data_IF_441434514283
#
_entry.id   IF_441434514283
#
_cell.length_a   1.000
_cell.length_b   1.000
_cell.length_c   1.000
_cell.angle_alpha   90.00
_cell.angle_beta   90.00
_cell.angle_gamma   90.00
#
_symmetry.space_group_name_H-M   'P 1'
#
loop_
_entity.id
_entity.type
_entity.pdbx_description
1 polymer ?
#
# COMPACT_ATOMS: atom_id res chain seq x y z
N UNK A 1 4.56 -44.41 8.98
CA UNK A 1 3.48 -43.74 9.64
C UNK A 1 3.26 -42.09 10.04
N UNK A 2 3.70 -42.42 11.26
CA UNK A 2 3.77 -41.50 12.49
C UNK A 2 3.90 -39.85 11.54
N UNK A 3 5.30 -39.73 10.83
CA UNK A 3 5.39 -38.54 10.25
C UNK A 3 4.21 -37.79 9.40
N UNK A 4 3.90 -38.80 8.55
CA UNK A 4 2.98 -38.38 7.38
C UNK A 4 1.40 -37.96 8.62
N UNK A 5 1.10 -38.14 9.62
CA UNK A 5 -0.16 -37.88 10.41
C UNK A 5 0.45 -36.32 10.49
N UNK A 6 1.49 -36.01 11.50
CA UNK A 6 2.29 -35.23 12.01
C UNK A 6 2.08 -33.66 10.62
N UNK A 7 2.74 -34.16 9.26
CA UNK A 7 2.77 -33.01 8.33
C UNK A 7 1.25 -32.89 8.41
N UNK A 8 0.06 -33.72 7.92
CA UNK A 8 -1.53 -33.83 7.35
C UNK A 8 -1.71 -32.45 8.59
N UNK A 9 -1.65 -33.01 10.10
CA UNK A 9 -1.78 -31.88 11.13
C UNK A 9 -1.34 -30.32 10.90
N UNK A 10 -0.03 -30.17 10.51
CA UNK A 10 0.62 -29.09 10.43
C UNK A 10 -0.10 -28.29 9.17
N UNK A 11 -0.45 -28.86 8.36
CA UNK A 11 -1.09 -28.57 6.85
C UNK A 11 -2.58 -28.19 7.23
N UNK A 12 -3.25 -28.92 8.46
CA UNK A 12 -4.34 -27.94 8.46
C UNK A 12 -4.59 -27.21 9.45
N UNK A 13 -3.31 -27.00 10.63
CA UNK A 13 -3.40 -26.19 11.17
C UNK A 13 -2.86 -24.53 10.75
N UNK A 14 -1.88 -24.76 9.55
CA UNK A 14 -1.68 -23.66 8.60
C UNK A 14 -2.68 -22.60 8.33
N UNK A 15 -4.05 -23.80 7.55
CA UNK A 15 -5.12 -23.30 6.75
C UNK A 15 -5.99 -22.52 7.62
N UNK A 16 -6.10 -22.41 8.79
CA UNK A 16 -7.05 -21.97 9.74
C UNK A 16 -6.75 -20.47 10.15
N UNK A 17 -5.55 -19.93 9.74
CA UNK A 17 -4.68 -18.62 9.85
C UNK A 17 -5.01 -17.84 8.90
N UNK A 18 -5.87 -17.78 7.48
CA UNK A 18 -5.64 -17.20 6.49
C UNK A 18 -6.57 -16.44 6.89
N UNK A 19 -6.42 -14.82 7.52
CA UNK A 19 -7.07 -13.78 7.79
C UNK A 19 -7.36 -13.24 6.58
N UNK A 20 -8.71 -13.13 5.99
CA UNK A 20 -9.33 -12.06 5.17
C UNK A 20 -8.42 -10.62 4.77
N UNK A 21 -7.91 -10.20 3.93
CA UNK A 21 -7.32 -8.75 4.15
C UNK A 21 -8.26 -7.18 3.87
N UNK A 22 -9.54 -8.09 4.63
CA UNK A 22 -10.37 -6.81 4.43
C UNK A 22 -10.40 -5.75 6.11
N UNK A 23 -10.83 -4.88 5.67
CA UNK A 23 -10.71 -3.72 6.89
C UNK A 23 -11.73 -2.74 6.67
N UNK A 24 -12.22 -1.91 7.94
CA UNK A 24 -12.79 -0.47 7.79
C UNK A 24 -12.15 0.76 7.73
N UNK A 25 -10.77 0.31 7.51
CA UNK A 25 -9.93 1.38 7.82
C UNK A 25 -8.60 0.90 6.87
N UNK A 26 -7.90 1.58 6.07
CA UNK A 26 -6.55 1.69 5.58
C UNK A 26 -6.27 2.26 5.72
N UNK A 27 -4.62 2.08 6.21
CA UNK A 27 -3.60 3.35 5.87
C UNK A 27 -2.87 3.13 4.84
N UNK A 28 -2.36 3.41 3.99
CA UNK A 28 -1.84 3.57 2.50
C UNK A 28 -0.59 4.96 2.58
N UNK A 29 0.58 4.45 3.46
CA UNK A 29 2.07 5.60 2.80
C UNK A 29 2.31 5.92 1.61
N UNK A 30 2.73 7.08 1.08
CA UNK A 30 3.25 7.10 -0.39
C UNK A 30 4.45 5.87 -0.92
N UNK A 31 4.69 5.33 -1.82
CA UNK A 31 5.76 4.71 -1.98
C UNK A 31 6.74 5.64 -2.70
N UNK A 32 7.62 5.15 -3.47
CA UNK A 32 9.12 6.28 -3.97
C UNK A 32 9.21 5.31 -5.37
N UNK A 33 9.40 6.26 -6.26
CA UNK A 33 10.03 5.99 -7.69
C UNK A 33 11.21 6.34 -8.00
N UNK A 34 12.24 5.73 -8.82
CA UNK A 34 13.29 7.09 -9.27
C UNK A 34 12.90 8.18 -10.74
N UNK A 35 13.43 9.03 -10.41
CA UNK A 35 13.32 9.88 -11.23
C UNK A 35 13.41 9.52 -12.82
N UNK A 36 14.11 8.63 -12.77
CA UNK A 36 14.44 7.95 -14.43
C UNK A 36 13.52 6.73 -15.05
N UNK A 37 12.38 6.79 -14.00
CA UNK A 37 11.26 5.86 -14.38
C UNK A 37 10.21 6.49 -14.12
N UNK A 38 9.58 7.17 -15.00
CA UNK A 38 8.46 8.55 -14.68
C UNK A 38 6.97 7.78 -14.64
N UNK A 39 6.39 8.01 -13.92
CA UNK A 39 5.17 7.44 -13.35
C UNK A 39 4.08 7.93 -14.37
N UNK A 40 3.73 6.50 -14.46
CA UNK A 40 2.09 6.42 -15.33
C UNK A 40 0.93 6.83 -14.70
N UNK A 41 -0.02 6.29 -15.46
CA UNK A 41 -2.08 5.99 -14.64
C UNK A 41 -1.35 5.43 -13.17
N UNK A 42 -2.31 5.93 -12.29
CA UNK A 42 -2.17 5.15 -10.84
C UNK A 42 -3.73 5.42 -9.97
N UNK A 43 -4.26 4.07 -9.76
CA UNK A 43 -5.59 4.29 -9.32
C UNK A 43 -5.74 3.31 -7.97
N UNK A 44 -6.62 3.80 -7.07
CA UNK A 44 -7.25 3.04 -5.73
C UNK A 44 -7.64 2.27 -6.26
N UNK A 45 -7.99 0.65 -6.14
CA UNK A 45 -9.30 0.10 -6.43
C UNK A 45 -9.69 -0.12 -4.90
N UNK A 46 -10.97 0.09 -4.55
CA UNK A 46 -11.80 -0.46 -3.46
C UNK A 46 -12.34 -1.45 -4.08
N UNK A 47 -12.97 -2.39 -3.26
CA UNK A 47 -14.13 -3.68 -3.24
C UNK A 47 -14.38 -4.25 -2.10
N UNK A 48 -15.59 -4.88 -1.95
CA UNK A 48 -16.05 -5.79 -0.69
C UNK A 48 -16.85 -7.03 -1.26
N UNK A 49 -17.04 -7.98 0.01
CA UNK A 49 -18.09 -9.01 -0.58
C UNK A 49 -19.38 -8.63 0.13
N UNK A 50 -19.88 -7.64 0.25
CA UNK A 50 -20.69 -6.95 0.83
C UNK A 50 -21.56 -6.86 -0.76
N UNK A 51 -23.19 -7.66 -0.57
CA UNK A 51 -23.97 -7.09 -1.80
C UNK A 51 -24.67 -5.46 -1.42
N UNK A 52 -25.31 -5.17 -0.57
CA UNK A 52 -25.28 -3.80 0.20
C UNK A 52 -24.28 -2.93 -0.02
N UNK A 53 -24.47 -1.61 -0.62
CA UNK A 53 -23.74 -0.66 -0.87
C UNK A 53 -23.10 -0.06 0.50
N UNK A 54 -21.70 -0.23 0.63
CA UNK A 54 -21.60 0.68 1.83
C UNK A 54 -20.70 1.88 1.23
N UNK A 55 -20.75 2.91 2.36
CA UNK A 55 -20.26 4.43 1.91
C UNK A 55 -18.73 3.66 2.28
N UNK A 56 -17.96 4.60 1.81
CA UNK A 56 -16.53 5.14 2.12
C UNK A 56 -16.05 6.36 1.57
N UNK A 57 -15.02 6.66 2.25
CA UNK A 57 -14.78 8.12 1.96
C UNK A 57 -12.85 7.94 2.00
N UNK A 58 -12.30 8.65 1.28
CA UNK A 58 -10.87 8.67 0.93
C UNK A 58 -10.18 10.14 1.01
N UNK A 59 -9.90 9.68 2.44
CA UNK A 59 -8.37 10.81 3.01
C UNK A 59 -7.44 11.13 2.32
N UNK A 60 -7.44 12.07 1.04
CA UNK A 60 -5.96 12.47 0.84
C UNK A 60 -5.00 12.90 2.10
N UNK A 61 -3.81 12.65 2.41
CA UNK A 61 -3.19 13.78 4.00
C UNK A 61 -3.22 14.80 3.08
N UNK A 62 -3.30 16.49 3.91
CA UNK A 62 -3.12 17.39 3.73
C UNK A 62 -4.04 18.03 2.28
N UNK A 63 -4.85 17.14 2.44
CA UNK A 63 -6.12 17.70 0.78
C UNK A 63 -7.43 17.24 1.41
N UNK A 64 -8.22 16.91 0.19
CA UNK A 64 -9.73 16.82 0.12
C UNK A 64 -10.03 15.50 0.41
N UNK A 65 -11.07 15.16 0.87
CA UNK A 65 -11.80 13.58 1.48
C UNK A 65 -13.13 13.24 0.17
N UNK A 66 -12.60 12.52 -0.13
CA UNK A 66 -13.69 11.98 -1.82
C UNK A 66 -14.22 11.13 -0.92
N UNK A 67 -15.85 10.86 -1.13
CA UNK A 67 -16.49 9.89 -0.66
C UNK A 67 -17.04 9.35 -2.24
N UNK A 68 -18.05 7.74 -1.72
CA UNK A 68 -17.90 7.11 -2.62
C UNK A 68 -18.85 5.95 -1.81
N UNK A 69 -19.32 4.94 -2.77
CA UNK A 69 -20.45 3.31 -2.82
C UNK A 69 -19.55 2.36 -3.49
N UNK A 70 -19.46 1.05 -2.66
CA UNK A 70 -19.00 0.47 -2.89
C UNK A 70 -19.55 -1.04 -2.86
N UNK A 71 -19.50 -2.09 -3.68
CA UNK A 71 -20.66 -3.20 -3.05
C UNK A 71 -20.13 -4.14 -4.06
N UNK A 72 -20.42 -5.84 -3.79
CA UNK A 72 -19.35 -7.12 -4.32
C UNK A 72 -19.49 -6.53 -6.19
N UNK A 73 -20.72 -6.06 -6.64
CA UNK A 73 -21.34 -5.88 -8.05
C UNK A 73 -20.75 -5.11 -8.84
N UNK A 74 -20.59 -3.95 -7.78
CA UNK A 74 -19.54 -2.67 -7.93
C UNK A 74 -18.77 -1.85 -7.48
N UNK A 75 -17.34 -2.42 -7.70
CA UNK A 75 -16.19 -2.41 -7.21
C UNK A 75 -16.14 -0.57 -7.51
N UNK A 76 -15.31 0.15 -7.14
CA UNK A 76 -15.20 1.42 -7.36
C UNK A 76 -13.42 1.42 -7.50
N UNK A 77 -13.22 2.92 -8.43
CA UNK A 77 -12.12 2.68 -9.06
C UNK A 77 -11.37 4.29 -9.06
N UNK A 78 -10.83 4.75 -7.70
CA UNK A 78 -10.26 6.11 -7.73
C UNK A 78 -8.84 6.51 -8.44
N UNK A 79 -8.96 6.89 -9.62
CA UNK A 79 -7.93 7.48 -10.49
C UNK A 79 -7.20 8.87 -9.65
N UNK A 80 -5.92 8.32 -8.77
CA UNK A 80 -4.97 9.33 -8.24
C UNK A 80 -4.20 10.20 -9.11
N UNK A 81 -3.84 10.09 -10.42
CA UNK A 81 -3.27 10.98 -11.03
C UNK A 81 -4.24 12.66 -11.44
N UNK A 82 -5.73 11.80 -11.86
CA UNK A 82 -6.29 12.88 -12.41
C UNK A 82 -7.39 13.38 -11.31
N UNK A 83 -8.34 12.68 -10.43
CA UNK A 83 -8.92 13.20 -9.25
C UNK A 83 -8.39 13.32 -8.06
N UNK A 84 -7.21 13.22 -8.06
CA UNK A 84 -5.88 13.59 -6.63
C UNK A 84 -4.62 14.32 -6.89
N UNK A 85 -3.81 14.77 -6.03
CA UNK A 85 -2.64 14.99 -6.42
C UNK A 85 -1.73 13.87 -6.79
N UNK A 86 -0.85 14.40 -8.13
CA UNK A 86 -0.80 13.00 -8.55
C UNK A 86 1.00 12.42 -7.98
N UNK A 87 1.48 13.24 -6.60
CA UNK A 87 2.23 12.96 -6.19
C UNK A 87 1.98 12.56 -4.83
N UNK A 88 0.74 12.76 -4.28
CA UNK A 88 -0.03 11.87 -3.16
C UNK A 88 0.46 10.09 -2.78
N UNK A 89 -0.13 9.61 -3.61
CA UNK A 89 0.38 8.28 -3.43
C UNK A 89 1.87 7.66 -4.12
N UNK A 90 2.65 8.76 -5.15
CA UNK A 90 3.84 8.03 -5.90
C UNK A 90 4.46 9.75 -5.09
N UNK A 91 5.72 9.60 -4.56
CA UNK A 91 6.80 10.48 -4.12
C UNK A 91 8.29 10.17 -4.67
N UNK A 92 8.86 11.87 -5.53
CA UNK A 92 9.67 11.59 -6.07
C UNK A 92 10.83 11.27 -4.96
N UNK A 93 12.21 10.46 -5.29
CA UNK A 93 13.21 10.49 -4.69
C UNK A 93 13.96 11.71 -4.10
N UNK A 94 13.59 12.97 -4.69
CA UNK A 94 14.11 14.05 -4.05
C UNK A 94 13.47 14.38 -2.74
N UNK A 95 12.10 14.31 -2.51
CA UNK A 95 11.68 14.30 -1.17
C UNK A 95 11.63 12.77 0.06
N UNK A 96 12.85 11.60 -0.47
CA UNK A 96 12.90 11.06 0.39
C UNK A 96 13.68 11.57 1.46
N UNK A 97 13.79 10.65 2.58
CA UNK A 97 14.65 10.83 4.00
C UNK A 97 14.22 12.06 4.49
N UNK A 98 13.12 12.69 4.02
CA UNK A 98 11.88 13.93 5.14
C UNK A 98 10.81 13.21 5.77
N UNK A 99 10.34 14.02 6.62
CA UNK A 99 8.78 13.80 7.14
C UNK A 99 7.87 14.32 6.08
N UNK A 100 7.05 13.48 5.82
CA UNK A 100 6.19 14.67 4.45
C UNK A 100 4.64 14.25 5.56
N UNK A 101 3.93 15.41 5.52
CA UNK A 101 2.60 15.98 6.14
C UNK A 101 1.51 15.41 5.48
N UNK A 102 1.80 15.94 3.82
CA UNK A 102 0.12 15.64 3.27
C UNK A 102 0.73 14.59 2.01
N UNK A 103 0.95 13.59 2.07
CA UNK A 103 1.54 12.48 1.38
C UNK A 103 1.05 11.06 1.85
N UNK A 104 0.36 10.27 1.00
CA UNK A 104 -0.30 9.27 1.28
C UNK A 104 -1.71 9.49 1.42
N UNK A 105 -2.63 8.02 1.71
CA UNK A 105 -4.01 8.03 2.07
C UNK A 105 -4.79 7.17 3.03
N UNK A 106 -5.58 7.95 3.62
CA UNK A 106 -6.28 7.17 5.01
C UNK A 106 -7.84 6.58 4.44
N UNK A 107 -7.93 5.41 3.91
CA UNK A 107 -9.88 5.34 3.08
C UNK A 107 -10.10 4.66 4.40
N UNK A 108 -11.48 4.87 4.68
CA UNK A 108 -12.41 4.37 5.67
C UNK A 108 -13.87 4.27 4.89
N UNK A 109 -14.37 2.93 5.93
CA UNK A 109 -15.50 2.92 5.29
C UNK A 109 -16.61 2.26 6.55
N UNK A 110 -18.02 2.47 6.70
CA UNK A 110 -19.16 1.60 7.17
C UNK A 110 -18.73 0.41 7.40
N UNK A 111 -18.36 -0.32 6.52
CA UNK A 111 -18.14 -1.72 6.45
C UNK A 111 -16.78 -2.45 6.41
N UNK A 112 -16.16 -3.46 6.45
CA UNK A 112 -15.27 -4.39 5.91
C UNK A 112 -15.21 -3.92 4.14
N UNK A 113 -14.21 -3.67 3.84
CA UNK A 113 -13.39 -3.27 1.90
C UNK A 113 -12.09 -3.80 1.99
N UNK A 114 -11.97 -3.63 0.96
CA UNK A 114 -10.46 -4.10 0.60
C UNK A 114 -9.94 -2.98 -0.59
N UNK A 115 -8.69 -2.61 -0.31
CA UNK A 115 -7.95 -1.40 -0.98
C UNK A 115 -6.81 -1.78 -1.60
N UNK A 116 -6.69 -1.40 -2.79
CA UNK A 116 -5.14 -1.92 -3.32
C UNK A 116 -4.54 -0.50 -4.03
N UNK A 117 -3.50 -0.33 -4.43
CA UNK A 117 -2.96 0.49 -5.14
C UNK A 117 -2.21 -0.40 -6.69
N UNK A 118 -2.67 0.26 -7.85
CA UNK A 118 -2.14 0.11 -8.85
C UNK A 118 -1.39 1.35 -9.73
N UNK A 119 -0.19 1.30 -9.95
CA UNK A 119 0.15 1.73 -10.92
C UNK A 119 1.27 1.52 -12.47
N UNK A 120 0.96 1.83 -13.26
CA UNK A 120 1.96 1.64 -14.22
C UNK A 120 3.32 2.95 -14.23
N UNK A 121 4.58 2.60 -15.12
CA UNK A 121 4.93 3.67 -15.87
C UNK A 121 4.52 4.14 -16.77
N UNK A 122 5.10 5.38 -17.40
CA UNK A 122 4.84 5.67 -18.66
C UNK A 122 4.99 4.97 -19.75
N UNK A 123 5.96 4.20 -19.96
CA UNK A 123 6.03 3.24 -21.18
C UNK A 123 5.66 1.63 -20.93
N UNK A 124 4.71 1.64 -20.06
CA UNK A 124 3.64 0.71 -19.73
C UNK A 124 4.83 -1.07 -19.77
N UNK A 125 6.20 -0.76 -19.40
CA UNK A 125 6.37 -1.80 -19.29
C UNK A 125 7.35 -2.37 -18.04
N UNK A 126 6.80 -1.29 -17.20
CA UNK A 126 6.49 -2.05 -15.09
C UNK A 126 5.22 -1.01 -15.05
N UNK A 127 4.90 -1.92 -13.88
CA UNK A 127 3.93 -1.81 -13.20
C UNK A 127 4.11 -2.48 -11.48
N UNK A 128 3.34 -1.69 -11.04
CA UNK A 128 3.94 -1.42 -9.47
C UNK A 128 2.49 -2.24 -8.88
N UNK A 129 1.95 -3.19 -7.45
CA UNK A 129 0.61 -3.08 -6.83
C UNK A 129 1.44 -3.17 -5.49
N UNK A 130 -0.04 -2.41 -4.31
CA UNK A 130 0.57 -2.06 -3.19
C UNK A 130 -1.14 -2.52 -2.49
N UNK A 131 -0.74 -3.49 -1.51
CA UNK A 131 -2.25 -3.92 -0.87
C UNK A 131 -2.07 -3.70 0.81
N UNK A 132 -3.19 -2.90 1.35
CA UNK A 132 -3.20 -2.14 2.54
C UNK A 132 -3.61 -3.58 3.47
N UNK A 133 -3.37 -3.57 4.57
CA UNK A 133 -3.41 -4.84 5.59
C UNK A 133 -4.83 -4.46 6.50
N UNK A 134 -4.89 -2.79 6.47
CA UNK A 134 -5.85 -2.20 7.03
C UNK A 134 -5.38 -1.96 8.44
N UNK A 135 -6.42 -2.75 9.47
CA UNK A 135 -5.96 -2.26 11.44
C UNK A 135 -4.94 -3.41 11.63
N UNK A 136 -5.01 -4.54 10.50
CA UNK A 136 -3.72 -5.61 10.80
C UNK A 136 -2.37 -5.20 10.31
N UNK A 137 -2.45 -4.33 10.10
CA UNK A 137 -1.47 -3.65 9.57
C UNK A 137 -0.58 -3.00 10.77
N UNK A 138 -1.20 -2.09 11.58
CA UNK A 138 -0.83 -1.88 12.67
C UNK A 138 0.48 -2.50 13.60
N UNK A 139 1.67 -1.57 13.71
CA UNK A 139 2.93 -2.14 14.42
C UNK A 139 3.72 -0.82 15.02
N UNK A 140 4.21 -1.44 15.71
CA UNK A 140 5.65 -0.31 16.12
C UNK A 140 6.53 -0.55 15.98
N UNK A 141 7.07 -1.77 15.40
CA UNK A 141 8.70 -2.38 14.70
C UNK A 141 8.01 -2.90 13.28
N UNK A 142 8.74 -2.50 12.40
CA UNK A 142 8.84 -2.97 11.05
C UNK A 142 10.17 -3.33 10.60
N UNK A 143 10.31 -3.96 9.63
CA UNK A 143 11.51 -4.84 8.89
C UNK A 143 10.97 -4.96 7.28
N UNK A 144 12.26 -3.84 6.89
CA UNK A 144 12.26 -4.14 4.89
C UNK A 144 13.48 -4.76 4.67
N UNK A 145 13.59 -5.79 3.72
CA UNK A 145 14.18 -6.02 3.34
C UNK A 145 14.82 -5.39 1.95
N UNK A 146 16.05 -5.73 1.74
CA UNK A 146 16.43 -4.37 0.47
C UNK A 146 17.68 -5.20 -0.72
N UNK A 147 17.43 -5.84 -1.64
CA UNK A 147 18.69 -6.04 -2.94
C UNK A 147 19.14 -4.96 -3.25
N UNK A 148 20.82 -4.87 -3.38
CA UNK A 148 21.27 -3.76 -3.85
C UNK A 148 21.85 -4.93 -5.61
N UNK A 149 21.76 -4.45 -6.43
CA UNK A 149 22.66 -5.03 -7.68
C UNK A 149 23.60 -3.96 -7.70
N UNK A 150 24.51 -4.61 -8.01
CA UNK A 150 25.70 -4.11 -8.53
C UNK A 150 26.28 -4.22 -9.69
N UNK A 151 26.13 -5.48 -10.49
CA UNK A 151 26.52 -5.83 -11.64
C UNK A 151 25.96 -4.62 -12.85
N UNK A 152 25.18 -3.96 -13.02
CA UNK A 152 25.15 -2.67 -14.04
C UNK A 152 25.21 -1.63 -13.16
N UNK A 153 26.17 -0.64 -13.86
CA UNK A 153 26.29 0.81 -13.18
C UNK A 153 24.68 1.38 -13.03
N UNK A 154 23.73 0.87 -14.09
CA UNK A 154 22.78 1.70 -14.46
C UNK A 154 21.71 1.67 -13.58
N UNK A 155 22.36 0.47 -12.78
CA UNK A 155 20.52 -0.25 -12.16
C UNK A 155 20.71 0.89 -10.62
N UNK A 156 21.88 1.37 -10.50
CA UNK A 156 21.89 2.15 -9.16
C UNK A 156 21.02 3.51 -9.54
N UNK A 157 20.37 3.61 -10.83
CA UNK A 157 20.07 5.29 -11.05
C UNK A 157 18.18 4.77 -10.96
N UNK A 158 17.71 3.39 -11.08
CA UNK A 158 16.41 3.08 -11.68
C UNK A 158 15.81 1.96 -10.49
N UNK A 159 16.95 1.72 -9.68
CA UNK A 159 15.90 0.88 -9.08
C UNK A 159 16.67 1.63 -7.61
N UNK A 160 15.36 1.29 -6.35
CA UNK A 160 15.68 1.72 -5.06
C UNK A 160 14.90 1.10 -3.98
N UNK A 161 15.76 0.45 -2.86
CA UNK A 161 14.87 -0.20 -2.06
C UNK A 161 14.35 1.09 -0.90
N UNK A 162 13.22 1.24 -0.55
CA UNK A 162 12.57 2.22 0.46
C UNK A 162 11.78 1.35 1.08
N UNK A 163 11.70 2.76 2.34
CA UNK A 163 10.64 1.93 3.28
C UNK A 163 9.89 3.66 3.32
N UNK A 164 8.12 3.68 4.11
CA UNK A 164 7.70 4.40 3.97
C UNK A 164 6.09 4.03 5.05
N UNK A 165 6.78 5.11 6.39
CA UNK A 165 6.04 4.14 7.37
C UNK A 165 4.71 5.82 7.31
N UNK A 166 3.47 5.09 7.91
CA UNK A 166 2.40 6.04 7.81
C UNK A 166 2.53 6.34 9.81
N UNK A 167 2.19 7.57 9.90
CA UNK A 167 2.20 7.82 11.41
C UNK A 167 0.46 7.75 11.61
N UNK A 168 0.00 7.08 13.17
CA UNK A 168 -1.78 7.35 12.71
C UNK A 168 -1.52 8.29 14.55
N UNK A 169 -0.55 8.76 14.76
CA UNK A 169 -0.95 10.06 15.85
C UNK A 169 0.25 10.98 16.05
N UNK A 170 -0.14 11.69 16.24
CA UNK A 170 0.43 13.10 16.22
C UNK A 170 1.88 13.14 16.94
N UNK A 171 2.71 13.67 16.44
CA UNK A 171 4.14 13.72 17.52
C UNK A 171 4.65 12.11 17.66
N UNK A 172 4.35 11.09 16.89
CA UNK A 172 4.62 10.09 16.66
C UNK A 172 6.70 10.02 15.64
N UNK A 173 7.70 9.51 16.50
CA UNK A 173 8.87 9.91 16.20
C UNK A 173 9.40 8.35 15.75
N UNK A 174 9.64 8.30 14.20
CA UNK A 174 9.91 7.29 13.85
C UNK A 174 11.70 7.43 14.08
N UNK A 175 12.36 6.03 14.50
CA UNK A 175 13.50 5.46 14.06
C UNK A 175 13.92 4.47 13.46
N UNK A 176 15.16 4.89 12.48
CA UNK A 176 15.77 3.90 11.54
C UNK A 176 17.33 3.53 12.31
N UNK A 177 17.19 1.75 12.08
CA UNK A 177 18.33 1.41 13.06
C UNK A 177 18.61 -0.03 11.96
N UNK A 178 20.19 0.03 12.06
CA UNK A 178 20.35 -1.53 11.40
C UNK A 178 20.11 -1.30 9.86
N UNK A 179 20.78 -0.19 9.51
CA UNK A 179 21.06 -0.51 7.97
C UNK A 179 22.34 -0.50 7.72
N UNK A 180 22.76 -1.25 6.51
CA UNK A 180 23.86 -1.53 6.09
C UNK A 180 24.33 -0.66 4.87
#
# INVERSE_FOLDING_TARGET
MKKRVLNIIFSILISGSCLAQFSKTHYMPPISNSTSVPIGPQFLYISTPSINPITYQIKQLGSTIVTGTVSRDLPAVFDTSINGNPNQFVVESSSLNTVLSNRGYIVEAQDVIYVAARLTDVSGNQAGHVISKGLAALGKTFRIGGMTNSLNANYGAIHQTFISVLATENNTTVTYSNIG
#
